data_IF_080467807962
#
_entry.id   IF_080467807962
#
_cell.length_a   1.000
_cell.length_b   1.000
_cell.length_c   1.000
_cell.angle_alpha   90.00
_cell.angle_beta   90.00
_cell.angle_gamma   90.00
#
_symmetry.space_group_name_H-M   'P 1'
#
loop_
_entity.id
_entity.type
_entity.pdbx_description
1 polymer ?
#
# COMPACT_ATOMS: atom_id res chain seq x y z
N UNK A 1 -29.14 -0.74 8.65
CA UNK A 1 -27.92 -0.75 7.29
C UNK A 1 -26.95 0.43 8.48
N UNK A 2 -25.84 -0.42 8.29
CA UNK A 2 -24.76 0.65 9.15
C UNK A 2 -24.88 1.88 8.25
N UNK A 3 -24.37 2.81 9.47
CA UNK A 3 -23.82 4.56 8.53
C UNK A 3 -22.55 4.28 8.19
N UNK A 4 -22.46 4.87 6.84
CA UNK A 4 -21.40 4.62 5.77
C UNK A 4 -20.31 5.42 6.85
N UNK A 5 -19.20 5.65 7.35
CA UNK A 5 -18.44 6.33 7.84
C UNK A 5 -17.43 6.85 7.07
N UNK A 6 -18.34 8.13 6.29
CA UNK A 6 -17.05 8.88 5.50
C UNK A 6 -15.61 9.11 6.14
N UNK A 7 -14.37 8.59 4.99
CA UNK A 7 -13.02 8.78 5.75
C UNK A 7 -12.77 9.57 5.16
N UNK A 8 -11.70 10.92 5.59
CA UNK A 8 -10.92 12.00 4.55
C UNK A 8 -10.24 11.62 4.55
N UNK A 9 -9.18 12.02 3.80
CA UNK A 9 -7.83 12.15 3.58
C UNK A 9 -7.25 13.48 2.77
N UNK A 10 -6.35 14.60 3.87
CA UNK A 10 -5.77 15.53 2.94
C UNK A 10 -4.54 14.98 2.01
N UNK A 11 -4.43 15.39 0.91
CA UNK A 11 -3.32 14.92 -0.45
C UNK A 11 -2.57 16.22 -0.53
N UNK A 12 -1.41 16.24 -0.35
CA UNK A 12 -0.51 17.17 -1.18
C UNK A 12 0.08 16.87 -2.12
N UNK A 13 0.15 17.97 -3.37
CA UNK A 13 0.44 17.70 -4.35
C UNK A 13 1.64 18.88 -5.02
N UNK A 14 2.92 18.76 -5.25
CA UNK A 14 3.49 19.67 -6.19
C UNK A 14 2.58 20.73 -7.02
N UNK A 15 3.16 21.91 -7.60
CA UNK A 15 2.54 22.98 -8.16
C UNK A 15 2.17 22.41 -9.74
N UNK A 16 3.33 21.87 -10.19
CA UNK A 16 2.76 21.17 -11.57
C UNK A 16 2.06 20.21 -11.73
N UNK A 17 1.98 18.94 -10.44
CA UNK A 17 0.65 17.86 -10.88
C UNK A 17 -0.49 18.49 -10.15
N UNK A 18 -0.74 19.32 -9.42
CA UNK A 18 -2.10 19.88 -9.06
C UNK A 18 -2.48 21.10 -10.25
N UNK A 19 -1.75 21.29 -11.22
CA UNK A 19 -1.99 22.18 -12.10
C UNK A 19 -2.15 21.34 -13.50
N UNK A 20 -1.67 19.94 -13.72
CA UNK A 20 -2.84 18.92 -14.55
C UNK A 20 -3.49 18.33 -14.10
N UNK A 21 -3.94 18.20 -12.70
CA UNK A 21 -5.01 17.43 -12.41
C UNK A 21 -5.98 18.39 -12.73
N UNK A 22 -6.02 19.86 -12.31
CA UNK A 22 -7.02 20.54 -12.14
C UNK A 22 -7.53 20.94 -13.50
N UNK A 23 -6.70 21.46 -14.41
CA UNK A 23 -7.05 21.55 -16.14
C UNK A 23 -7.97 20.25 -16.73
N UNK A 24 -7.10 19.09 -16.30
CA UNK A 24 -7.80 17.97 -16.84
C UNK A 24 -9.52 17.86 -15.98
N UNK A 25 -9.47 18.20 -14.88
CA UNK A 25 -10.90 17.93 -14.49
C UNK A 25 -11.77 19.22 -15.06
N UNK A 26 -11.34 20.55 -14.91
CA UNK A 26 -12.42 21.81 -15.73
C UNK A 26 -12.22 21.15 -17.56
N UNK A 27 -11.61 20.36 -18.08
CA UNK A 27 -11.86 20.40 -19.31
C UNK A 27 -13.09 19.19 -19.53
N UNK A 28 -12.84 18.41 -18.71
CA UNK A 28 -14.10 17.16 -18.76
C UNK A 28 -14.41 17.27 -17.72
N UNK A 29 -15.03 18.08 -16.99
CA UNK A 29 -16.05 18.34 -16.35
C UNK A 29 -16.02 17.40 -14.83
N UNK A 30 -14.62 16.91 -14.82
CA UNK A 30 -14.70 15.81 -14.03
C UNK A 30 -14.46 16.87 -12.32
N UNK A 31 -15.36 16.34 -11.45
CA UNK A 31 -14.92 16.07 -9.76
C UNK A 31 -13.47 16.08 -9.35
N UNK A 32 -12.59 17.17 -8.63
CA UNK A 32 -11.52 16.51 -8.02
C UNK A 32 -10.82 15.13 -7.31
N UNK A 33 -12.50 15.08 -6.71
CA UNK A 33 -12.05 13.70 -5.93
C UNK A 33 -12.77 12.75 -6.24
N UNK A 34 -13.26 13.26 -7.38
CA UNK A 34 -13.68 12.01 -8.37
C UNK A 34 -12.70 11.17 -9.20
N UNK A 35 -11.81 12.14 -9.61
CA UNK A 35 -10.60 12.01 -10.29
C UNK A 35 -9.62 11.26 -9.68
N UNK A 36 -9.29 11.93 -8.22
CA UNK A 36 -8.58 10.96 -7.08
C UNK A 36 -8.95 9.67 -7.14
N UNK A 37 -10.29 9.70 -6.68
CA UNK A 37 -10.94 7.91 -6.35
C UNK A 37 -10.47 7.34 -7.48
N UNK A 38 -10.94 7.94 -8.39
CA UNK A 38 -11.03 7.06 -9.73
C UNK A 38 -9.28 6.24 -9.93
N UNK A 39 -8.46 7.32 -10.19
CA UNK A 39 -7.31 6.74 -9.72
C UNK A 39 -6.56 5.81 -9.02
N UNK A 40 -6.93 6.45 -7.83
CA UNK A 40 -6.97 5.57 -6.59
C UNK A 40 -7.34 3.96 -6.70
N UNK A 41 -8.33 3.50 -6.91
CA UNK A 41 -8.62 2.31 -7.54
C UNK A 41 -8.37 2.27 -8.82
N UNK A 42 -8.00 2.56 -9.38
CA UNK A 42 -7.20 1.73 -10.31
C UNK A 42 -5.82 1.52 -10.24
N UNK A 43 -5.25 2.33 -9.14
CA UNK A 43 -3.62 2.05 -8.75
C UNK A 43 -3.63 0.76 -7.72
N UNK A 44 -4.81 0.57 -6.82
CA UNK A 44 -5.03 -0.60 -6.41
C UNK A 44 -5.06 -1.77 -6.98
N UNK A 45 -6.09 -1.61 -7.92
CA UNK A 45 -6.60 -2.94 -9.00
C UNK A 45 -5.18 -3.30 -10.07
N UNK A 46 -4.49 -2.60 -10.12
CA UNK A 46 -3.41 -3.02 -10.98
C UNK A 46 -2.17 -3.71 -10.11
N UNK A 47 -1.77 -3.24 -9.10
CA UNK A 47 -1.28 -3.33 -7.91
C UNK A 47 -1.55 -4.83 -7.04
N UNK A 48 -2.68 -5.03 -7.13
CA UNK A 48 -3.48 -5.94 -6.28
C UNK A 48 -3.05 -7.73 -6.67
N UNK A 49 -2.87 -7.81 -7.31
CA UNK A 49 -2.33 -9.61 -7.97
C UNK A 49 -1.09 -9.44 -7.65
N UNK A 50 -0.02 -8.09 -7.73
CA UNK A 50 0.92 -8.93 -6.70
C UNK A 50 1.29 -8.47 -5.49
N UNK A 51 0.84 -7.67 -4.65
CA UNK A 51 0.16 -7.90 -3.19
C UNK A 51 -0.09 -9.03 -2.84
N UNK A 52 -1.53 -9.69 -3.71
CA UNK A 52 -2.05 -10.52 -2.97
C UNK A 52 -1.00 -12.30 -3.46
N UNK A 53 0.11 -12.00 -4.47
CA UNK A 53 0.64 -12.95 -4.82
C UNK A 53 1.74 -13.02 -3.80
N UNK A 54 2.47 -11.90 -3.44
CA UNK A 54 3.15 -11.39 -2.08
C UNK A 54 2.68 -12.09 -0.73
N UNK A 55 1.35 -11.64 -0.41
CA UNK A 55 0.83 -12.17 0.80
C UNK A 55 0.82 -13.63 1.05
N UNK A 56 0.02 -13.89 -0.10
CA UNK A 56 0.31 -15.60 -0.26
C UNK A 56 1.60 -16.54 0.04
N UNK A 57 2.49 -15.81 -0.32
CA UNK A 57 3.60 -16.62 -0.44
C UNK A 57 4.67 -16.49 0.68
N UNK A 58 4.35 -15.18 1.28
CA UNK A 58 5.01 -15.12 2.88
C UNK A 58 3.63 -16.19 3.46
N UNK A 59 2.86 -16.34 3.81
CA UNK A 59 1.79 -17.38 4.12
C UNK A 59 2.00 -18.58 3.64
N UNK A 60 2.44 -18.94 2.95
CA UNK A 60 2.86 -20.37 2.25
C UNK A 60 4.03 -20.55 2.82
N UNK A 61 5.06 -19.89 3.08
CA UNK A 61 6.33 -20.07 3.25
C UNK A 61 6.41 -19.60 5.19
N UNK A 62 5.13 -19.84 5.70
CA UNK A 62 5.18 -19.20 7.15
C UNK A 62 5.84 -20.03 8.34
N UNK A 63 5.68 -21.43 7.75
CA UNK A 63 6.26 -22.25 8.76
C UNK A 63 7.68 -22.55 8.66
N UNK A 64 8.33 -22.74 7.29
CA UNK A 64 9.66 -23.19 6.52
C UNK A 64 10.46 -21.81 7.23
N UNK A 65 9.82 -20.24 7.20
CA UNK A 65 10.64 -18.89 7.93
C UNK A 65 10.61 -19.03 9.19
N UNK A 66 9.56 -19.66 9.87
CA UNK A 66 9.90 -19.77 11.55
C UNK A 66 10.38 -20.72 11.80
N UNK A 67 11.09 -22.12 11.20
CA UNK A 67 11.47 -23.13 11.62
C UNK A 67 13.24 -22.26 11.26
N UNK A 68 13.62 -21.87 10.56
CA UNK A 68 14.69 -20.94 10.18
C UNK A 68 15.36 -20.05 10.90
N UNK A 69 14.40 -19.33 11.71
CA UNK A 69 14.20 -18.26 12.93
C UNK A 69 14.52 -18.68 13.56
N UNK A 70 14.16 -20.45 14.19
CA UNK A 70 13.90 -20.98 15.54
C UNK A 70 15.53 -21.81 15.59
N UNK A 71 16.21 -22.57 14.08
CA UNK A 71 17.19 -22.60 14.21
C UNK A 71 18.26 -22.06 14.12
N UNK A 72 18.34 -20.50 13.86
CA UNK A 72 19.63 -19.52 14.37
C UNK A 72 19.19 -18.81 14.88
N UNK A 73 18.29 -18.61 15.93
CA UNK A 73 18.08 -17.65 17.22
C UNK A 73 19.20 -17.78 18.19
N UNK A 74 19.79 -18.94 18.36
CA UNK A 74 20.81 -18.76 19.57
C UNK A 74 22.17 -18.30 19.00
N UNK A 75 22.74 -19.05 17.80
CA UNK A 75 23.75 -17.71 17.08
C UNK A 75 23.52 -16.54 16.62
N UNK A 76 22.43 -15.55 16.97
CA UNK A 76 22.10 -14.65 16.87
C UNK A 76 22.35 -13.95 18.39
N UNK A 77 22.00 -14.36 19.52
CA UNK A 77 22.10 -14.22 20.71
C UNK A 77 23.27 -14.30 21.07
N UNK A 78 24.48 -15.19 21.18
CA UNK A 78 25.58 -15.42 20.73
C UNK A 78 26.68 -14.39 20.53
N UNK A 79 26.32 -13.71 18.98
CA UNK A 79 26.67 -12.60 18.32
C UNK A 79 26.37 -11.24 18.98
N UNK A 80 25.25 -11.02 19.93
CA UNK A 80 24.62 -10.20 20.74
C UNK A 80 25.13 -9.55 21.66
N UNK A 81 25.73 -10.69 22.44
CA UNK A 81 26.40 -10.98 23.57
C UNK A 81 28.01 -10.28 23.63
N UNK A 82 28.65 -9.91 22.55
CA UNK A 82 29.50 -9.40 22.23
C UNK A 82 29.77 -7.91 21.72
N UNK A 83 28.83 -7.53 21.95
CA UNK A 83 28.58 -6.33 21.46
C UNK A 83 28.15 -5.44 23.02
#
# INVERSE_FOLDING_TARGET
>A
MEPKTEKFIKITLDNLNFQKVHRYCIKYGIDENEFVNTVMKRLFKENQKKHDTMIKGYKEMSEINLDICNEFEDSEKDSNSHV
#
